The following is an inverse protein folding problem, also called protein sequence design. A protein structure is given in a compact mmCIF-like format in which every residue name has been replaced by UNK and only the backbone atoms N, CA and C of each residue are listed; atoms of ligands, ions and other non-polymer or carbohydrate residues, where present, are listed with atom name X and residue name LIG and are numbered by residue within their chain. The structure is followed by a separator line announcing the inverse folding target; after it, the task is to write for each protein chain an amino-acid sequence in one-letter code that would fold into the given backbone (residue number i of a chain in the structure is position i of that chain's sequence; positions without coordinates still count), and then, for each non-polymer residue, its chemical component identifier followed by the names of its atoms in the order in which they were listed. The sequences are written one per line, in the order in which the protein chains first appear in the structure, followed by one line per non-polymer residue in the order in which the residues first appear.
data_IF_100799842180
#
_entry.id   IF_100799842180
#
_cell.length_a   1.000
_cell.length_b   1.000
_cell.length_c   1.000
_cell.angle_alpha   90.00
_cell.angle_beta   90.00
_cell.angle_gamma   90.00
#
_symmetry.space_group_name_H-M   'P 1'
#
loop_
_entity.id
_entity.type
_entity.pdbx_description
1 polymer ?
#
# COMPACT_ATOMS: atom_id res chain seq x y z
N UNK A 1 5.09 -8.84 4.94
CA UNK A 1 4.09 -8.09 4.24
C UNK A 1 3.65 -6.87 4.86
N UNK A 2 3.19 -5.39 4.81
CA UNK A 2 2.52 -4.64 5.66
C UNK A 2 1.74 -3.86 5.22
N UNK A 3 0.82 -2.90 6.02
CA UNK A 3 -1.12 -2.54 5.36
C UNK A 3 -0.32 -1.06 6.03
N UNK A 4 -0.79 -0.24 4.91
CA UNK A 4 -0.78 1.00 5.30
C UNK A 4 -2.36 1.90 5.24
N UNK A 5 -3.29 2.17 5.90
CA UNK A 5 -4.47 2.78 5.57
C UNK A 5 -4.77 3.41 6.71
N UNK A 6 -5.78 4.78 6.16
CA UNK A 6 -6.62 5.60 7.28
C UNK A 6 -7.59 5.57 8.32
N UNK A 7 -7.29 3.81 8.50
CA UNK A 7 -8.00 3.03 9.44
C UNK A 7 -7.28 3.57 10.73
N UNK A 8 -7.60 3.26 11.96
CA UNK A 8 -6.60 2.68 13.38
C UNK A 8 -6.07 1.40 13.26
N UNK A 9 -4.51 1.53 13.54
CA UNK A 9 -4.05 0.65 13.59
C UNK A 9 -4.24 -0.92 14.72
N UNK A 10 -4.95 -0.27 15.52
CA UNK A 10 -5.84 -1.30 16.29
C UNK A 10 -7.02 -2.03 16.17
N UNK A 11 -7.56 -1.57 15.23
CA UNK A 11 -8.76 -2.19 14.25
C UNK A 11 -8.55 -2.96 13.28
N UNK A 12 -7.59 -2.56 12.55
CA UNK A 12 -6.75 -3.63 11.02
C UNK A 12 -6.31 -4.80 12.05
N UNK A 13 -5.61 -4.77 12.94
CA UNK A 13 -5.02 -5.95 13.99
C UNK A 13 -6.18 -6.58 14.83
N UNK A 14 -7.04 -6.42 14.69
CA UNK A 14 -8.42 -7.03 15.19
C UNK A 14 -8.53 -7.63 14.35
N UNK A 15 -9.32 -7.03 12.87
CA UNK A 15 -9.78 -8.00 11.43
C UNK A 15 -8.32 -8.83 11.24
N UNK A 16 -7.01 -8.81 11.16
CA UNK A 16 -6.20 -9.40 10.78
C UNK A 16 -6.32 -10.95 11.81
N UNK A 17 -6.23 -10.22 13.10
CA UNK A 17 -6.75 -11.82 13.56
C UNK A 17 -8.03 -12.58 13.80
N UNK A 18 -8.64 -12.19 13.55
CA UNK A 18 -10.08 -12.71 12.62
C UNK A 18 -10.21 -13.69 12.32
N UNK A 19 -9.28 -13.42 10.69
CA UNK A 19 -9.04 -13.76 9.80
C UNK A 19 -7.63 -14.83 9.67
N UNK A 20 -6.67 -14.56 11.20
CA UNK A 20 -5.92 -15.53 11.13
C UNK A 20 -4.46 -15.27 10.31
N UNK A 21 -4.49 -13.55 9.73
CA UNK A 21 -3.43 -13.31 8.98
C UNK A 21 -2.40 -11.97 9.61
N UNK A 22 -2.21 -12.02 11.24
CA UNK A 22 -1.62 -11.71 12.07
C UNK A 22 0.03 -11.50 11.68
N UNK A 23 0.23 -12.69 11.73
CA UNK A 23 1.92 -13.42 11.50
C UNK A 23 1.80 -13.03 10.03
N UNK A 24 1.41 -13.09 9.08
CA UNK A 24 1.62 -12.72 7.50
C UNK A 24 1.93 -10.85 7.51
N UNK A 25 1.18 -9.97 8.47
CA UNK A 25 1.49 -8.70 8.24
C UNK A 25 2.08 -8.25 9.79
N UNK A 26 3.32 -8.07 9.93
CA UNK A 26 4.05 -7.76 11.11
C UNK A 26 4.34 -6.20 11.10
N UNK A 27 3.83 -5.71 10.00
CA UNK A 27 3.87 -4.08 9.89
C UNK A 27 2.48 -3.28 9.53
N UNK A 28 1.81 -2.82 10.66
CA UNK A 28 0.65 -1.98 10.11
C UNK A 28 0.89 -0.45 10.50
N UNK A 29 0.85 0.42 9.57
CA UNK A 29 0.53 2.09 9.53
C UNK A 29 -0.75 2.39 9.68
N UNK A 30 -1.68 2.65 10.23
CA UNK A 30 -2.68 3.23 10.45
C UNK A 30 -2.58 4.59 10.83
N UNK A 31 -3.41 5.11 10.69
CA UNK A 31 -4.30 6.87 10.78
C UNK A 31 -3.53 7.56 11.98
N UNK A 32 -3.67 6.69 13.09
CA UNK A 32 -3.07 7.36 14.24
C UNK A 32 -1.62 7.16 14.17
N UNK A 33 -0.46 7.17 13.33
CA UNK A 33 0.73 7.24 13.28
C UNK A 33 1.37 7.59 12.18
N UNK A 34 0.37 8.26 11.24
CA UNK A 34 0.60 9.17 9.84
C UNK A 34 0.98 11.03 10.50
N UNK A 35 2.61 10.98 10.36
CA UNK A 35 2.47 12.31 10.43
C UNK A 35 1.86 12.99 9.38
N UNK A 36 1.42 12.83 8.09
CA UNK A 36 0.93 13.83 6.93
C UNK A 36 0.53 12.47 6.42
N UNK A 37 -0.71 12.81 5.66
CA UNK A 37 -1.70 12.85 4.80
C UNK A 37 -1.03 12.08 3.47
N UNK A 38 -1.69 11.28 2.66
CA UNK A 38 -1.76 10.38 1.31
C UNK A 38 -1.97 11.92 0.37
N UNK A 39 -1.29 12.00 -0.50
CA UNK A 39 -0.05 11.46 -1.30
C UNK A 39 0.95 11.43 -1.04
N UNK A 40 1.97 12.28 0.45
CA UNK A 40 2.87 12.40 0.77
C UNK A 40 3.75 10.94 1.48
N UNK A 41 4.66 10.80 1.28
CA UNK A 41 5.30 9.21 1.36
C UNK A 41 5.85 8.67 2.76
N UNK A 42 5.29 9.60 3.52
CA UNK A 42 5.57 8.77 5.28
C UNK A 42 5.25 8.03 5.55
N UNK A 43 4.03 7.64 5.55
CA UNK A 43 3.52 6.16 5.67
C UNK A 43 3.69 5.34 4.98
N UNK A 44 4.08 5.12 3.63
CA UNK A 44 4.66 4.12 2.98
C UNK A 44 5.94 4.14 3.36
N UNK A 45 7.27 5.05 3.78
CA UNK A 45 8.18 5.21 4.23
C UNK A 45 8.36 4.32 5.84
N UNK A 46 7.28 4.38 6.13
CA UNK A 46 7.42 4.33 7.70
C UNK A 46 7.49 2.99 7.57
N UNK A 47 6.81 2.35 6.94
CA UNK A 47 6.03 0.66 6.72
C UNK A 47 7.20 -0.43 5.98
N UNK A 48 7.74 0.62 4.99
CA UNK A 48 8.82 -0.30 4.47
C UNK A 48 10.61 -0.10 4.94
N UNK A 49 10.06 0.95 6.02
CA UNK A 49 11.61 0.54 7.27
C UNK A 49 11.40 -0.18 8.32
N UNK A 50 9.76 -0.44 8.67
CA UNK A 50 9.65 -1.31 9.44
C UNK A 50 9.82 -3.42 9.37
N UNK A 51 9.43 -2.90 7.81
CA UNK A 51 10.12 -4.32 7.35
C UNK A 51 11.45 -4.62 7.01
N UNK A 52 12.37 -3.55 6.90
CA UNK A 52 13.22 -3.72 6.79
C UNK A 52 13.42 -3.78 4.97
N UNK A 53 12.79 -3.02 4.23
CA UNK A 53 13.11 -3.20 2.90
C UNK A 53 13.51 -1.86 2.38
N UNK A 54 13.62 -1.81 1.42
CA UNK A 54 13.92 -0.60 0.28
C UNK A 54 13.39 -0.08 -1.01
N UNK A 55 13.88 1.04 -1.75
CA UNK A 55 12.80 1.30 -2.60
C UNK A 55 13.27 0.43 -3.69
N UNK A 56 13.94 -0.16 -4.09
CA UNK A 56 14.82 -1.04 -5.22
C UNK A 56 13.84 -2.38 -4.75
N UNK A 57 13.38 -3.06 -3.79
CA UNK A 57 12.62 -4.49 -3.72
C UNK A 57 11.11 -3.99 -2.67
N UNK A 58 10.87 -3.27 -3.08
CA UNK A 58 9.30 -2.89 -2.22
C UNK A 58 8.27 -2.06 -3.27
N UNK A 59 7.17 -3.37 -3.50
CA UNK A 59 6.44 -2.89 -4.15
C UNK A 59 4.89 -2.31 -3.39
N UNK A 60 4.12 -0.94 -3.95
CA UNK A 60 3.29 -0.25 -3.70
C UNK A 60 1.89 -1.13 -4.00
N UNK A 61 1.02 -1.79 -3.59
CA UNK A 61 -0.47 -2.50 -4.45
C UNK A 61 -1.49 -1.80 -3.80
N UNK A 62 -2.69 -0.98 -4.39
CA UNK A 62 -3.87 -0.62 -3.89
C UNK A 62 -4.82 0.03 -5.23
N UNK A 63 -5.95 0.14 -4.61
CA UNK A 63 -6.56 0.03 -5.70
C UNK A 63 -6.81 1.97 -5.39
N UNK A 64 -6.12 2.58 -4.59
CA UNK A 64 -6.83 4.19 -4.43
C UNK A 64 -5.10 5.09 -5.37
N UNK A 65 -5.98 6.22 -6.22
CA UNK A 65 -5.04 6.48 -6.90
C UNK A 65 -3.91 7.43 -5.67
N UNK A 66 -4.72 8.21 -4.94
CA UNK A 66 -3.52 8.84 -3.43
C UNK A 66 -2.51 7.84 -3.45
N UNK A 67 -2.57 6.63 -3.36
CA UNK A 67 -1.83 5.33 -2.75
C UNK A 67 -1.04 4.96 -3.20
N UNK A 68 -0.96 5.08 -5.04
CA UNK A 68 -0.42 4.74 -6.28
C UNK A 68 0.61 6.36 -5.91
N UNK A 69 -0.31 7.53 -5.70
CA UNK A 69 0.69 8.67 -5.62
C UNK A 69 1.59 9.00 -4.28
N UNK A 70 1.27 8.54 -3.42
CA UNK A 70 1.95 7.83 -2.27
C UNK A 70 3.44 7.53 -2.37
N UNK A 71 2.97 6.11 -3.38
CA UNK A 71 4.28 4.61 -3.91
C UNK A 71 5.46 5.68 -4.28
N UNK A 72 4.76 6.59 -5.75
CA UNK A 72 5.56 6.78 -6.30
C UNK A 72 6.34 8.03 -5.69
N UNK A 73 5.80 8.85 -4.63
CA UNK A 73 6.58 9.57 -4.23
C UNK A 73 7.48 9.36 -2.61
N UNK A 74 7.16 8.04 -2.84
CA UNK A 74 8.28 7.34 -1.76
C UNK A 74 9.46 6.42 -3.21
N UNK A 75 9.35 6.69 -4.06
CA UNK A 75 10.53 6.17 -5.51
C UNK A 75 10.44 4.26 -5.15
N UNK A 76 9.12 4.09 -5.14
CA UNK A 76 9.12 2.60 -5.37
C UNK A 76 7.94 2.29 -5.86
N UNK A 77 8.12 0.93 -7.03
CA UNK A 77 6.96 0.24 -7.57
C UNK A 77 5.33 0.09 -7.48
N UNK A 78 4.86 0.90 -8.00
CA UNK A 78 3.34 0.74 -7.43
C UNK A 78 2.56 0.35 -8.52
N UNK A 79 1.30 -0.62 -8.25
CA UNK A 79 0.43 -1.26 -8.78
C UNK A 79 -0.79 -1.21 -8.21
N UNK A 80 -1.71 -0.23 -9.42
CA UNK A 80 -3.07 0.07 -9.38
C UNK A 80 -3.55 -1.14 -9.73
N UNK A 81 -4.37 -1.95 -8.10
CA UNK A 81 -5.86 -2.77 -9.01
C UNK A 81 -7.23 -1.86 -9.09
N UNK A 82 -7.18 -2.33 -10.44
CA UNK A 82 -8.50 -1.65 -11.27
C UNK A 82 -9.32 -2.95 -11.61
N UNK A 83 -10.52 -2.92 -10.88
CA UNK A 83 -11.47 -4.37 -11.27
C UNK A 83 -12.57 -3.75 -12.44
N UNK A 84 -12.65 -2.49 -12.38
CA UNK A 84 -13.61 -1.91 -13.01
C UNK A 84 -13.23 -1.62 -14.48
N UNK A 85 -11.91 -0.92 -14.77
CA UNK A 85 -11.90 -0.58 -15.70
C UNK A 85 -11.82 0.83 -15.50
N UNK A 86 -11.69 1.46 -14.80
CA UNK A 86 -11.86 2.91 -14.15
C UNK A 86 -10.73 3.50 -15.11
N UNK A 87 -10.83 4.67 -15.99
CA UNK A 87 -9.50 5.34 -16.33
C UNK A 87 -9.10 5.98 -14.68
N UNK A 88 -7.29 5.85 -15.24
CA UNK A 88 -6.56 6.70 -13.96
C UNK A 88 -6.63 7.49 -14.16
N UNK A 89 -6.91 8.56 -12.64
CA UNK A 89 -6.80 9.87 -12.90
C UNK A 89 -5.12 10.51 -13.35
N UNK A 90 -5.04 11.19 -14.15
CA UNK A 90 -4.22 12.10 -14.97
C UNK A 90 -3.14 12.74 -14.20
N UNK A 91 -3.08 12.64 -12.73
CA UNK A 91 -2.10 13.02 -12.11
C UNK A 91 -1.44 11.69 -11.29
N UNK A 92 -1.95 10.52 -11.86
CA UNK A 92 -1.89 9.20 -11.41
C UNK A 92 -0.98 8.28 -12.14
N UNK A 93 0.48 7.98 -11.97
CA UNK A 93 0.99 7.27 -12.95
C UNK A 93 1.71 6.31 -12.52
N UNK A 94 0.98 5.05 -11.88
CA UNK A 94 1.18 3.60 -12.09
C UNK A 94 2.44 2.87 -12.25
N UNK A 95 2.91 2.33 -11.66
CA UNK A 95 4.19 1.24 -12.83
C UNK A 95 3.63 0.16 -13.53
N UNK A 96 2.03 -0.54 -12.67
CA UNK A 96 1.42 -1.78 -12.93
C UNK A 96 0.31 -1.54 -13.16
N UNK A 97 -0.63 -2.03 -13.49
CA UNK A 97 -1.77 -2.12 -13.74
C UNK A 97 -2.61 -3.24 -13.68
N UNK A 98 -3.32 -3.76 -12.70
CA UNK A 98 -3.61 -4.89 -13.02
C UNK A 98 -5.18 -5.42 -12.18
N UNK A 99 -6.07 -6.08 -13.13
CA UNK A 99 -7.77 -6.04 -12.46
C UNK A 99 -7.38 -7.51 -11.19
N UNK A 100 -6.99 -8.34 -10.65
CA UNK A 100 -7.19 -9.30 -10.23
C UNK A 100 -5.53 -9.06 -9.22
N UNK A 101 -5.60 -9.68 -7.90
CA UNK A 101 -4.62 -9.69 -6.81
C UNK A 101 -4.11 -11.00 -7.29
N UNK A 102 -4.40 -11.87 -8.10
CA UNK A 102 -3.92 -13.19 -9.03
C UNK A 102 -2.63 -13.17 -9.70
N UNK A 103 -3.33 -11.71 -10.29
CA UNK A 103 -1.65 -11.17 -11.67
C UNK A 103 -0.62 -10.84 -11.18
N UNK A 104 -0.49 -10.27 -9.45
CA UNK A 104 0.57 -10.06 -9.05
C UNK A 104 1.89 -11.19 -9.29
N UNK A 105 1.61 -12.42 -9.42
CA UNK A 105 3.26 -12.82 -9.68
C UNK A 105 3.66 -13.11 -11.11
N UNK A 106 3.14 -12.02 -11.71
CA UNK A 106 3.35 -12.13 -13.26
C UNK A 106 3.63 -10.61 -13.68
N UNK A 107 4.12 -9.96 -12.57
CA UNK A 107 4.63 -8.22 -12.35
C UNK A 107 6.05 -8.45 -12.12
#
# INVERSE_FOLDING_TARGET
MGIVTDSYEQHVHQILAEFGLDRMIPSVVGIDRMAVERPHPYSVNLCMRELGGSEGDTVLVSSDPKDIMAGGNAGIDTVLLDRDGTSVPGSCSPTHVISSLLDLPGI
#
